data_IF_182046310414
#
_entry.id   IF_182046310414
#
_cell.length_a   1.000
_cell.length_b   1.000
_cell.length_c   1.000
_cell.angle_alpha   90.00
_cell.angle_beta   90.00
_cell.angle_gamma   90.00
#
_symmetry.space_group_name_H-M   'P 1'
#
loop_
_entity.id
_entity.type
_entity.pdbx_description
1 polymer ?
#
# COMPACT_ATOMS: atom_id res chain seq x y z
N UNK A 1 -6.10 -17.69 13.69
CA UNK A 1 -5.06 -18.64 14.27
C UNK A 1 -4.07 -18.61 15.37
N UNK A 2 -3.44 -17.40 15.59
CA UNK A 2 -2.37 -17.04 16.52
C UNK A 2 -2.93 -16.81 17.53
N UNK A 3 -3.91 -16.07 17.68
CA UNK A 3 -4.63 -15.76 19.21
C UNK A 3 -5.23 -17.04 19.70
N UNK A 4 -5.49 -17.84 19.36
CA UNK A 4 -5.61 -19.44 19.29
C UNK A 4 -4.83 -20.10 20.21
N UNK A 5 -3.98 -20.03 19.19
CA UNK A 5 -2.67 -20.43 19.58
C UNK A 5 -2.01 -20.41 20.91
N UNK A 6 -2.16 -18.87 21.34
CA UNK A 6 -1.24 -18.33 22.29
C UNK A 6 -2.10 -18.49 23.89
N UNK A 7 -3.27 -18.44 23.46
CA UNK A 7 -4.28 -18.73 24.42
C UNK A 7 -4.13 -20.20 25.10
N UNK A 8 -3.93 -21.24 23.79
CA UNK A 8 -4.14 -22.63 24.16
C UNK A 8 -2.13 -22.72 25.08
N UNK A 9 -1.36 -21.88 24.84
CA UNK A 9 -0.55 -22.20 25.96
C UNK A 9 -0.50 -20.95 27.02
N UNK A 10 -1.60 -20.56 27.37
CA UNK A 10 -1.60 -20.40 28.81
C UNK A 10 -1.44 -18.27 28.94
N UNK A 11 -1.71 -17.74 27.64
CA UNK A 11 -2.08 -16.68 28.08
C UNK A 11 -2.88 -15.96 28.10
N UNK A 12 -2.87 -15.37 28.91
CA UNK A 12 -4.19 -14.30 29.37
C UNK A 12 -4.79 -13.82 28.50
N UNK A 13 -6.36 -13.95 27.89
CA UNK A 13 -6.84 -13.30 27.27
C UNK A 13 -7.05 -11.34 27.41
N UNK A 14 -6.65 -11.07 28.33
CA UNK A 14 -6.46 -9.57 28.84
C UNK A 14 -5.07 -9.11 28.28
N UNK A 15 -4.00 -10.04 28.05
CA UNK A 15 -3.04 -9.47 27.54
C UNK A 15 -3.28 -9.72 25.97
N UNK A 16 -3.85 -10.23 25.19
CA UNK A 16 -4.31 -10.18 23.75
C UNK A 16 -5.44 -9.28 23.53
N UNK A 17 -4.42 -8.67 22.16
CA UNK A 17 -5.56 -7.89 21.05
C UNK A 17 -7.20 -8.70 21.37
N UNK A 18 -8.31 -7.53 21.21
CA UNK A 18 -9.40 -8.35 21.12
C UNK A 18 -10.14 -8.76 19.67
N UNK A 19 -10.93 -9.41 19.25
CA UNK A 19 -11.02 -9.63 17.78
C UNK A 19 -11.37 -8.01 16.94
N UNK A 20 -12.21 -7.64 17.62
CA UNK A 20 -13.04 -6.47 16.97
C UNK A 20 -11.44 -5.18 16.84
N UNK A 21 -10.23 -5.16 17.90
CA UNK A 21 -9.15 -4.41 17.63
C UNK A 21 -8.70 -5.22 16.34
N UNK A 22 -8.61 -6.63 16.42
CA UNK A 22 -7.97 -7.22 15.36
C UNK A 22 -8.78 -7.04 14.08
N UNK A 23 -9.78 -6.99 13.78
CA UNK A 23 -10.67 -6.65 12.94
C UNK A 23 -10.17 -5.36 12.33
N UNK A 24 -10.31 -4.16 13.05
CA UNK A 24 -10.06 -3.12 12.83
C UNK A 24 -8.51 -3.05 12.47
N UNK A 25 -7.89 -3.61 13.14
CA UNK A 25 -6.20 -3.23 12.54
C UNK A 25 -6.22 -4.18 11.32
N UNK A 26 -7.10 -4.91 10.53
CA UNK A 26 -7.00 -5.51 9.21
C UNK A 26 -7.75 -4.48 8.53
N UNK A 27 -8.86 -3.78 8.90
CA UNK A 27 -9.84 -2.98 7.84
C UNK A 27 -8.52 -1.98 7.77
N UNK A 28 -7.78 -1.19 8.49
CA UNK A 28 -6.96 0.17 8.32
C UNK A 28 -5.79 -0.33 7.64
N UNK A 29 -5.24 -2.05 7.20
CA UNK A 29 -4.45 -2.53 6.95
C UNK A 29 -4.34 -2.35 5.82
N UNK A 30 -5.78 -2.49 5.25
CA UNK A 30 -6.24 -2.65 3.90
C UNK A 30 -5.69 -1.78 2.86
N UNK A 31 -5.72 -1.99 1.53
CA UNK A 31 -5.05 -0.81 0.82
C UNK A 31 -6.20 -0.01 0.36
N UNK A 32 -7.35 -0.66 0.34
CA UNK A 32 -8.95 0.39 0.04
C UNK A 32 -8.82 1.28 0.75
N UNK A 33 -8.58 1.75 1.90
CA UNK A 33 -8.96 2.49 2.64
C UNK A 33 -7.90 3.56 2.46
N UNK A 34 -6.93 3.01 1.51
CA UNK A 34 -5.75 4.65 1.06
C UNK A 34 -6.40 4.78 -0.39
N UNK A 35 -7.19 3.75 -0.80
CA UNK A 35 -8.14 4.24 -2.28
C UNK A 35 -8.99 5.52 -1.55
N UNK A 36 -9.92 5.50 -0.92
CA UNK A 36 -10.61 6.43 -0.55
C UNK A 36 -10.12 7.51 -0.04
N UNK A 37 -9.05 7.58 0.38
CA UNK A 37 -8.06 8.87 0.97
C UNK A 37 -7.43 10.04 0.08
N UNK A 38 -6.79 9.18 -0.73
CA UNK A 38 -5.80 9.58 -1.91
C UNK A 38 -6.65 10.68 -2.54
N UNK A 39 -7.87 10.88 -3.27
CA UNK A 39 -8.27 12.46 -3.58
C UNK A 39 -8.37 13.01 -2.77
N UNK A 40 -8.75 13.33 -1.28
CA UNK A 40 -8.70 14.26 -0.54
C UNK A 40 -7.31 14.73 -0.29
N UNK A 41 -6.40 13.92 -0.30
CA UNK A 41 -4.76 14.09 -0.01
C UNK A 41 -4.42 15.17 -1.58
N UNK A 42 -4.67 15.05 -2.50
CA UNK A 42 -4.15 15.80 -3.92
C UNK A 42 -4.73 17.48 -4.12
N UNK A 43 -4.14 17.81 -3.36
CA UNK A 43 -3.97 19.53 -2.93
C UNK A 43 -4.15 19.84 -4.87
N UNK A 44 -3.43 19.69 -5.27
CA UNK A 44 -2.74 20.52 -6.45
C UNK A 44 -2.10 19.61 -7.49
N UNK A 45 -2.13 19.97 -8.68
CA UNK A 45 -2.16 19.76 -9.72
C UNK A 45 -0.22 18.97 -10.28
N UNK A 46 0.65 19.45 -9.21
CA UNK A 46 1.40 18.34 -9.27
C UNK A 46 1.86 17.13 -8.25
N UNK A 47 0.50 17.34 -7.19
CA UNK A 47 -0.24 15.66 -7.04
C UNK A 47 -0.82 15.05 -7.95
N UNK A 48 0.11 13.68 -8.45
CA UNK A 48 -0.85 12.69 -9.22
C UNK A 48 -0.65 11.50 -8.71
N UNK A 49 -1.74 10.76 -8.84
CA UNK A 49 -1.45 9.10 -8.50
C UNK A 49 -3.31 8.81 -8.77
N UNK A 50 -3.20 7.83 -9.23
CA UNK A 50 -4.93 7.06 -9.41
C UNK A 50 -4.55 5.92 -8.04
N UNK A 51 -5.37 4.96 -7.85
CA UNK A 51 -5.82 3.79 -6.89
C UNK A 51 -7.27 3.71 -6.89
N UNK A 52 -7.43 2.60 -7.68
CA UNK A 52 -8.49 1.57 -7.74
C UNK A 52 -8.76 0.41 -7.28
N UNK A 53 -10.14 0.23 -6.45
CA UNK A 53 -10.06 -1.07 -5.33
C UNK A 53 -11.35 -1.84 -6.80
N UNK A 54 -11.24 -2.69 -7.24
CA UNK A 54 -11.82 -3.40 -8.22
C UNK A 54 -12.32 -4.85 -7.75
N UNK A 55 -13.76 -4.78 -7.23
CA UNK A 55 -14.01 -6.16 -6.66
C UNK A 55 -14.65 -6.99 -8.00
N UNK A 56 -14.85 -6.96 -9.21
CA UNK A 56 -15.30 -7.47 -9.64
C UNK A 56 -14.51 -8.10 -11.49
N UNK A 57 -14.80 -9.15 -12.31
CA UNK A 57 -13.76 -9.85 -12.96
C UNK A 57 -14.22 -8.75 -14.13
N UNK A 58 -15.02 -8.11 -14.31
CA UNK A 58 -15.09 -7.29 -15.17
C UNK A 58 -14.43 -5.70 -15.14
N UNK A 59 -14.48 -5.55 -14.23
CA UNK A 59 -13.59 -4.17 -13.40
C UNK A 59 -12.37 -4.28 -13.52
N UNK A 60 -11.49 -5.75 -13.38
CA UNK A 60 -10.07 -6.52 -13.38
C UNK A 60 -9.61 -6.11 -15.28
N UNK A 61 -10.59 -6.60 -15.92
CA UNK A 61 -10.10 -6.65 -17.15
C UNK A 61 -10.59 -5.34 -17.94
N UNK A 62 -11.53 -4.55 -17.83
CA UNK A 62 -11.43 -3.86 -18.21
C UNK A 62 -10.65 -2.40 -17.63
N UNK A 63 -9.87 -2.30 -16.50
CA UNK A 63 -8.50 -1.70 -15.87
C UNK A 63 -7.37 -2.09 -16.57
N UNK A 64 -6.90 -3.28 -16.43
CA UNK A 64 -6.17 -3.96 -17.73
C UNK A 64 -5.94 -3.30 -18.81
N UNK A 65 -7.14 -3.71 -19.40
CA UNK A 65 -7.29 -3.16 -20.70
C UNK A 65 -6.62 -2.13 -21.48
N UNK A 66 -7.67 -0.80 -20.60
CA UNK A 66 -7.40 0.55 -20.38
C UNK A 66 -6.04 1.39 -20.08
N UNK A 67 -5.02 0.36 -19.80
CA UNK A 67 -3.59 1.10 -19.51
C UNK A 67 -2.74 0.34 -19.95
N UNK A 68 -1.71 0.72 -20.90
CA UNK A 68 -0.46 0.19 -21.75
C UNK A 68 0.10 -0.57 -20.43
N UNK A 69 0.20 -0.01 -19.20
CA UNK A 69 1.09 -0.53 -18.24
C UNK A 69 0.56 -0.39 -17.02
N UNK A 70 0.05 -1.32 -16.12
CA UNK A 70 -0.32 -1.07 -15.02
C UNK A 70 0.03 -2.73 -13.84
N UNK A 71 0.19 -1.69 -12.62
CA UNK A 71 -0.19 -2.26 -11.80
C UNK A 71 -1.12 -3.54 -10.40
N UNK A 72 -1.49 -4.67 -10.56
CA UNK A 72 -2.25 -4.89 -9.46
C UNK A 72 -1.71 -5.31 -8.45
N UNK A 73 -2.24 -4.96 -7.17
CA UNK A 73 -1.79 -5.45 -5.81
C UNK A 73 -2.93 -6.20 -4.78
N UNK A 74 -2.29 -6.91 -4.10
CA UNK A 74 -3.24 -7.54 -3.33
C UNK A 74 -3.49 -6.48 -1.93
N UNK A 75 -4.64 -6.61 -1.28
CA UNK A 75 -4.96 -5.36 -0.44
C UNK A 75 -4.20 -5.72 0.65
N UNK A 76 -3.90 -7.19 1.54
CA UNK A 76 -3.19 -7.50 2.28
C UNK A 76 -1.93 -7.92 1.90
N UNK A 77 -0.76 -6.73 1.22
CA UNK A 77 0.47 -7.73 1.10
C UNK A 77 1.40 -5.92 1.12
N UNK A 78 2.75 -6.63 1.49
CA UNK A 78 3.95 -5.57 1.68
C UNK A 78 5.23 -5.96 1.15
N UNK A 79 5.99 -5.57 1.13
CA UNK A 79 7.72 -6.03 0.57
C UNK A 79 7.48 -6.35 -0.85
N UNK A 80 7.01 -5.57 -1.89
CA UNK A 80 6.71 -6.31 -2.84
C UNK A 80 6.08 -7.38 -3.47
N UNK A 81 5.52 -8.39 -2.05
CA UNK A 81 4.52 -9.04 -2.83
C UNK A 81 3.35 -9.09 -2.95
N UNK A 82 2.52 -9.59 -3.34
CA UNK A 82 1.20 -9.47 -3.80
C UNK A 82 1.22 -8.85 -5.32
N UNK A 83 2.12 -8.52 -5.44
CA UNK A 83 1.92 -7.57 -7.44
C UNK A 83 1.77 -8.26 -8.11
N UNK A 84 1.29 -7.74 -9.46
CA UNK A 84 1.56 -8.19 -10.53
C UNK A 84 1.25 -7.07 -11.62
N UNK A 85 2.38 -7.43 -12.82
CA UNK A 85 2.51 -6.52 -13.23
C UNK A 85 1.86 -6.96 -14.95
N UNK A 86 1.13 -5.82 -15.38
CA UNK A 86 0.32 -5.91 -16.44
C UNK A 86 0.99 -4.75 -17.67
N UNK A 87 0.82 -5.59 -18.57
CA UNK A 87 0.76 -4.99 -20.15
C UNK A 87 -0.20 -5.01 -21.08
N UNK A 88 -1.48 -4.20 -20.59
CA UNK A 88 -2.67 -3.82 -21.83
C UNK A 88 -3.23 -5.01 -22.00
N UNK A 89 -2.71 -6.43 -21.39
CA UNK A 89 -3.52 -7.50 -21.54
C UNK A 89 -4.14 -8.32 -20.51
N UNK A 90 -5.14 -8.70 -20.64
CA UNK A 90 -6.02 -9.39 -19.38
C UNK A 90 -5.49 -10.48 -19.67
N UNK A 91 -5.02 -11.30 -19.21
CA UNK A 91 -4.57 -12.89 -19.86
C UNK A 91 -5.35 -13.76 -18.81
N UNK A 92 -5.60 -15.27 -19.09
CA UNK A 92 -5.89 -16.44 -17.92
C UNK A 92 -5.05 -16.60 -16.46
N UNK A 93 -3.97 -15.96 -16.81
CA UNK A 93 -2.72 -15.88 -15.72
C UNK A 93 -3.10 -14.93 -14.79
N UNK A 94 -3.48 -13.84 -15.09
CA UNK A 94 -3.80 -12.53 -14.57
C UNK A 94 -5.65 -12.30 -13.55
N UNK A 95 -6.24 -13.34 -14.86
CA UNK A 95 -7.92 -13.55 -14.10
C UNK A 95 -7.77 -14.36 -12.85
N UNK A 96 -7.16 -15.75 -12.90
CA UNK A 96 -6.60 -16.42 -12.25
C UNK A 96 -6.08 -15.98 -10.33
N UNK A 97 -5.11 -14.96 -11.05
CA UNK A 97 -4.53 -14.37 -10.02
C UNK A 97 -5.72 -13.71 -8.83
N UNK A 98 -6.34 -12.88 -9.83
CA UNK A 98 -7.40 -11.50 -9.22
C UNK A 98 -8.76 -12.61 -8.75
N UNK A 99 -9.11 -13.80 -9.06
CA UNK A 99 -9.88 -14.56 -8.96
C UNK A 99 -9.57 -15.27 -7.32
N UNK A 100 -8.50 -15.64 -7.05
CA UNK A 100 -7.72 -15.76 -6.04
C UNK A 100 -7.41 -14.79 -4.89
N UNK A 101 -7.12 -13.55 -5.41
CA UNK A 101 -7.05 -12.31 -4.45
C UNK A 101 -8.59 -11.96 -3.77
N UNK A 102 -9.43 -11.83 -4.73
CA UNK A 102 -10.91 -11.45 -4.65
C UNK A 102 -10.99 -12.01 -3.95
N UNK A 103 -10.83 -13.61 -3.90
CA UNK A 103 -11.57 -14.71 -2.71
C UNK A 103 -11.47 -14.47 -1.74
N UNK A 104 -10.10 -14.27 -1.28
CA UNK A 104 -9.32 -14.52 0.19
C UNK A 104 -9.61 -12.94 0.49
N UNK A 105 -9.66 -11.74 -0.28
CA UNK A 105 -9.17 -10.16 0.63
C UNK A 105 -10.45 -9.30 0.00
N UNK A 106 -11.15 -9.86 -1.03
CA UNK A 106 -12.68 -8.97 -1.41
C UNK A 106 -12.34 -8.34 -2.31
N UNK A 107 -10.90 -8.19 -3.02
CA UNK A 107 -10.54 -7.54 -4.42
C UNK A 107 -9.39 -7.05 -5.06
N UNK A 108 -8.74 -6.80 -5.91
CA UNK A 108 -7.84 -6.08 -6.04
C UNK A 108 -7.51 -4.59 -5.95
N UNK A 109 -6.62 -4.23 -5.74
CA UNK A 109 -6.08 -2.51 -6.03
C UNK A 109 -4.86 -2.44 -7.63
N UNK A 110 -5.91 -2.03 -8.31
CA UNK A 110 -5.57 -1.15 -9.94
C UNK A 110 -5.03 0.25 -9.48
N UNK A 111 -3.67 0.21 -10.18
CA UNK A 111 -2.73 1.38 -10.34
C UNK A 111 -1.94 1.45 -11.70
N UNK A 112 -2.06 2.66 -12.33
CA UNK A 112 -1.70 2.97 -13.28
C UNK A 112 0.29 3.12 -12.50
N UNK A 113 0.90 2.25 -13.97
CA UNK A 113 2.53 2.38 -13.81
C UNK A 113 2.52 3.63 -14.19
N UNK A 114 3.72 4.10 -13.13
CA UNK A 114 4.16 5.78 -13.41
C UNK A 114 6.16 5.47 -13.10
N UNK A 115 6.39 6.46 -14.03
CA UNK A 115 7.73 6.58 -14.54
C UNK A 115 8.25 6.70 -13.24
N UNK A 116 8.69 6.07 -11.81
CA UNK A 116 9.06 6.38 -10.86
C UNK A 116 10.71 6.92 -10.90
N UNK A 117 10.67 7.81 -10.20
CA UNK A 117 12.17 8.42 -10.18
C UNK A 117 12.98 8.35 -8.42
N UNK A 118 11.96 8.27 -7.53
CA UNK A 118 12.31 8.18 -6.05
C UNK A 118 11.70 7.31 -5.82
N UNK A 119 11.71 6.59 -4.47
CA UNK A 119 10.99 5.99 -3.05
C UNK A 119 10.94 6.47 -2.08
N UNK A 120 10.41 7.46 -1.31
CA UNK A 120 10.41 7.47 -0.21
C UNK A 120 9.28 7.34 0.83
N UNK A 121 9.53 7.40 2.14
CA UNK A 121 8.12 7.68 3.14
C UNK A 121 8.37 8.56 3.85
N UNK A 122 6.98 9.22 4.50
CA UNK A 122 6.90 10.06 5.71
C UNK A 122 6.37 8.99 7.12
N UNK A 123 7.28 9.21 7.90
CA UNK A 123 6.85 8.27 9.21
C UNK A 123 6.38 9.33 10.23
N UNK A 124 5.26 8.75 10.50
CA UNK A 124 4.34 9.16 11.62
C UNK A 124 4.72 8.40 13.14
N UNK A 125 4.21 9.25 14.20
CA UNK A 125 4.17 8.20 15.79
C UNK A 125 2.45 9.03 15.91
N UNK A 126 2.15 7.96 16.41
CA UNK A 126 0.45 8.33 16.99
C UNK A 126 0.93 8.05 18.51
N UNK A 127 0.41 9.03 19.24
CA UNK A 127 0.26 8.55 21.02
C UNK A 127 -1.32 8.12 21.37
N UNK A 128 -1.04 7.54 22.81
CA UNK A 128 -2.68 7.18 23.55
C UNK A 128 -3.47 8.10 23.65
N UNK A 129 -2.92 9.26 24.08
CA UNK A 129 -4.51 10.51 23.60
C UNK A 129 -4.53 10.99 21.85
N UNK A 130 -4.71 10.06 20.78
CA UNK A 130 -4.52 10.56 19.95
C UNK A 130 -4.46 11.44 18.81
N UNK A 131 -2.95 11.76 19.54
CA UNK A 131 -2.16 12.83 18.78
C UNK A 131 -1.33 12.17 17.95
N UNK A 132 -1.00 12.59 16.38
CA UNK A 132 0.11 12.28 15.64
C UNK A 132 1.04 14.11 15.39
N UNK A 133 2.59 12.91 15.60
CA UNK A 133 3.32 13.58 14.91
C UNK A 133 3.93 13.30 13.86
N UNK A 134 4.91 14.18 13.10
CA UNK A 134 6.04 13.54 12.24
C UNK A 134 7.41 13.11 13.40
N UNK A 135 7.47 12.03 12.37
CA UNK A 135 8.89 11.29 13.16
C UNK A 135 10.06 11.36 12.34
N UNK A 136 9.95 11.55 10.61
CA UNK A 136 11.02 11.40 10.03
C UNK A 136 10.68 11.30 8.09
N UNK A 137 11.77 11.13 7.98
CA UNK A 137 12.11 10.38 6.39
C UNK A 137 12.46 9.15 6.34
N UNK A 138 12.44 8.23 5.58
CA UNK A 138 12.66 7.15 4.72
C UNK A 138 13.56 7.31 3.33
N UNK A 139 14.12 6.93 2.88
CA UNK A 139 14.00 6.88 1.32
C UNK A 139 14.98 5.64 1.31
N UNK A 140 14.26 4.80 -0.12
CA UNK A 140 14.75 3.31 0.00
C UNK A 140 14.81 3.08 -1.61
N UNK A 141 15.09 1.96 -1.61
CA UNK A 141 15.26 1.57 -3.09
C UNK A 141 14.24 -0.11 -3.12
N UNK A 142 13.71 -0.14 -4.23
CA UNK A 142 13.04 -1.00 -4.55
C UNK A 142 13.88 -1.22 -5.81
N UNK A 143 14.00 -2.45 -6.11
CA UNK A 143 14.00 -3.39 -7.68
C UNK A 143 12.95 -3.58 -8.52
N UNK A 144 12.80 -3.77 -10.35
CA UNK A 144 12.07 -3.61 -10.75
C UNK A 144 10.57 -4.74 -10.72
N UNK A 145 11.07 -5.54 -9.84
CA UNK A 145 9.64 -6.27 -9.12
C UNK A 145 9.26 -5.34 -8.31
N UNK A 146 9.55 -4.42 -7.80
CA UNK A 146 9.13 -3.92 -6.30
C UNK A 146 9.40 -4.67 -5.51
N UNK A 147 10.31 -5.00 -5.31
CA UNK A 147 11.05 -5.87 -3.73
C UNK A 147 11.33 -4.89 -3.21
N UNK A 148 11.51 -4.43 -2.11
CA UNK A 148 12.23 -3.93 -1.24
C UNK A 148 13.53 -4.40 -1.28
N UNK A 149 14.96 -3.35 -1.26
CA UNK A 149 16.33 -3.74 -1.61
C UNK A 149 16.78 -3.20 -0.64
N UNK A 150 16.83 -2.40 0.04
CA UNK A 150 17.28 -1.17 1.12
C UNK A 150 16.79 0.03 1.47
N UNK A 151 17.62 0.70 2.75
CA UNK A 151 17.65 2.19 2.73
C UNK A 151 18.88 2.65 2.95
N UNK A 152 18.49 4.29 2.40
CA UNK A 152 19.89 5.11 2.76
C UNK A 152 20.07 5.77 3.83
N UNK A 153 20.70 5.58 4.35
CA UNK A 153 20.91 5.78 5.74
C UNK A 153 21.83 7.24 6.08
N UNK A 154 20.90 8.25 5.38
CA UNK A 154 21.17 9.76 5.50
C UNK A 154 20.28 10.28 6.73
N UNK A 155 20.57 11.70 7.19
CA UNK A 155 19.69 12.49 7.58
C UNK A 155 18.48 12.92 7.30
N UNK A 156 17.07 13.29 7.83
CA UNK A 156 15.91 13.73 7.51
C UNK A 156 16.57 15.17 6.82
N UNK A 157 17.37 16.23 6.81
CA UNK A 157 17.29 17.29 6.39
C UNK A 157 18.32 16.98 4.87
N UNK A 158 18.92 15.69 4.35
CA UNK A 158 19.57 15.43 3.63
C UNK A 158 18.06 14.52 2.62
N UNK A 159 17.36 13.77 3.31
CA UNK A 159 16.07 13.48 1.95
C UNK A 159 15.58 14.54 1.67
N UNK A 160 15.04 15.27 2.98
CA UNK A 160 14.00 16.66 2.29
C UNK A 160 14.82 17.84 1.48
N UNK A 161 16.03 17.73 1.25
CA UNK A 161 17.06 18.70 0.18
C UNK A 161 16.58 17.39 -1.00
N UNK A 162 16.80 16.43 -1.13
CA UNK A 162 17.07 15.27 -2.28
C UNK A 162 15.25 15.63 -2.65
N UNK A 163 14.19 15.66 -2.35
CA UNK A 163 12.71 15.25 -2.80
C UNK A 163 12.56 17.13 -2.96
N UNK A 164 12.83 17.84 -2.13
CA UNK A 164 12.79 19.29 -3.23
C UNK A 164 13.30 19.36 -4.47
N UNK A 165 14.03 19.02 -5.10
CA UNK A 165 14.56 18.64 -6.39
C UNK A 165 13.36 18.63 -7.52
N UNK A 166 11.88 17.26 -6.53
CA UNK A 166 11.31 16.85 -7.60
C UNK A 166 9.72 17.69 -6.91
N UNK A 167 9.65 17.54 -5.66
CA UNK A 167 8.75 17.76 -5.16
C UNK A 167 8.34 19.82 -4.75
N UNK A 168 7.50 20.38 -4.61
CA UNK A 168 7.53 21.89 -4.37
C UNK A 168 7.09 21.83 -2.93
N UNK A 169 8.10 21.70 -2.15
CA UNK A 169 7.66 21.56 -1.00
C UNK A 169 7.12 22.84 -0.38
N UNK A 170 5.83 23.28 0.03
CA UNK A 170 5.44 24.73 0.05
C UNK A 170 5.85 24.77 2.32
N UNK A 171 6.74 25.47 2.64
CA UNK A 171 6.69 26.13 4.18
C UNK A 171 5.90 26.65 4.63
#
# INVERSE_FOLDING_TARGET
AIRKRLLDLGVEESELPSIEQLDKLRFCSHRSCAVGLLPQLQLGACFCGESFYLTFPEEWKSFVESHDTCLLKAPLSGSGKGLNWCKGVYTPSISGWCSRIGKQQGGVIGEPLYNKVEDFAMEFRSSSNGRFGFAGYSQFRTGGSGAYEGNLLISDAAIERNLLEYIPVRS
#
